data_IF_859466223362
#
_entry.id   IF_859466223362
#
_cell.length_a   1.000
_cell.length_b   1.000
_cell.length_c   1.000
_cell.angle_alpha   90.00
_cell.angle_beta   90.00
_cell.angle_gamma   90.00
#
_symmetry.space_group_name_H-M   'P 1'
#
loop_
_entity.id
_entity.type
_entity.pdbx_description
1 polymer ?
#
# COMPACT_ATOMS: atom_id res chain seq x y z
N UNK A 1 -14.11 7.06 40.14
CA UNK A 1 -15.30 6.66 40.28
C UNK A 1 -15.51 5.23 39.38
N UNK A 2 -15.74 4.53 40.49
CA UNK A 2 -16.54 2.88 39.80
C UNK A 2 -17.67 3.13 39.43
N UNK A 3 -17.83 3.08 37.90
CA UNK A 3 -19.27 2.89 37.03
C UNK A 3 -19.24 1.46 37.42
N UNK A 4 -20.38 1.06 38.12
CA UNK A 4 -21.57 -0.15 37.71
C UNK A 4 -22.51 -0.48 36.96
N UNK A 5 -22.13 -1.29 35.73
CA UNK A 5 -22.71 -1.70 34.94
C UNK A 5 -23.61 -2.77 35.16
N UNK A 6 -25.02 -2.48 35.03
CA UNK A 6 -26.12 -3.63 35.03
C UNK A 6 -26.25 -4.15 33.72
N UNK A 7 -26.24 -5.52 33.59
CA UNK A 7 -26.52 -6.46 32.40
C UNK A 7 -28.05 -7.22 32.46
N UNK A 8 -28.44 -6.59 31.85
CA UNK A 8 -30.00 -7.05 31.74
C UNK A 8 -30.00 -8.35 30.80
N UNK A 9 -29.83 -9.54 30.68
CA UNK A 9 -30.04 -10.41 29.92
C UNK A 9 -31.67 -10.85 29.16
N UNK A 10 -32.15 -10.46 28.50
CA UNK A 10 -33.22 -11.13 27.63
C UNK A 10 -33.18 -11.78 26.87
N UNK A 11 -32.82 -12.99 27.01
CA UNK A 11 -32.16 -14.22 26.17
C UNK A 11 -33.27 -14.66 25.33
N UNK A 12 -33.59 -14.01 23.44
CA UNK A 12 -33.88 -15.27 22.30
C UNK A 12 -32.67 -15.17 21.87
N UNK A 13 -32.61 -16.92 22.08
CA UNK A 13 -31.84 -17.42 20.86
C UNK A 13 -32.34 -17.25 19.08
N UNK A 14 -31.98 -17.05 18.27
CA UNK A 14 -32.61 -17.17 16.98
C UNK A 14 -32.09 -18.18 16.37
N UNK A 15 -32.61 -18.98 15.97
CA UNK A 15 -32.33 -19.85 14.91
C UNK A 15 -33.98 -19.86 13.85
N UNK A 16 -33.92 -19.15 12.82
CA UNK A 16 -34.88 -18.64 11.88
C UNK A 16 -36.02 -18.20 12.45
N UNK A 17 -36.24 -16.77 12.68
CA UNK A 17 -37.63 -16.68 13.10
C UNK A 17 -39.10 -15.97 12.36
N UNK A 18 -39.73 -16.84 13.33
CA UNK A 18 -41.07 -17.10 13.08
C UNK A 18 -41.05 -15.93 13.79
N UNK A 19 -42.03 -14.46 13.82
CA UNK A 19 -41.76 -13.59 14.28
C UNK A 19 -42.85 -13.60 15.88
N UNK A 20 -41.91 -13.51 16.73
CA UNK A 20 -42.46 -13.93 18.69
C UNK A 20 -42.85 -12.64 18.51
N UNK A 21 -43.67 -12.63 19.83
CA UNK A 21 -44.70 -11.30 19.62
C UNK A 21 -43.31 -10.89 20.86
N UNK A 22 -43.57 -9.19 21.22
CA UNK A 22 -42.78 -8.64 22.22
C UNK A 22 -42.97 -8.65 23.77
N UNK A 23 -41.96 -8.90 24.23
CA UNK A 23 -41.84 -8.94 25.52
C UNK A 23 -42.70 -8.19 26.60
N UNK A 24 -43.18 -8.71 27.51
CA UNK A 24 -44.55 -7.73 28.39
C UNK A 24 -43.58 -6.57 28.51
N UNK A 25 -42.35 -6.71 29.41
CA UNK A 25 -41.37 -5.97 29.61
C UNK A 25 -41.05 -4.44 28.19
N UNK A 26 -40.99 -5.07 27.11
CA UNK A 26 -41.04 -4.01 26.18
C UNK A 26 -42.49 -3.74 25.28
N UNK A 27 -43.64 -4.18 25.94
CA UNK A 27 -44.26 -3.89 26.01
C UNK A 27 -44.96 -2.22 26.99
N UNK A 28 -44.67 -2.71 27.53
CA UNK A 28 -44.71 -1.64 29.04
C UNK A 28 -43.51 -0.71 28.85
N UNK A 29 -42.72 -0.57 28.37
CA UNK A 29 -41.76 0.29 28.08
C UNK A 29 -42.13 1.09 26.51
N UNK A 30 -43.13 0.21 25.67
CA UNK A 30 -43.55 0.87 24.53
C UNK A 30 -44.44 1.82 25.20
N UNK A 31 -45.50 1.42 25.59
CA UNK A 31 -46.61 2.26 26.54
C UNK A 31 -46.49 2.87 27.26
N UNK A 32 -45.18 3.24 28.37
CA UNK A 32 -44.62 4.49 28.75
C UNK A 32 -44.32 5.73 28.34
N UNK A 33 -43.87 5.39 27.01
CA UNK A 33 -43.65 6.62 25.80
C UNK A 33 -45.23 6.71 24.70
N UNK A 34 -45.97 6.17 25.16
CA UNK A 34 -46.82 5.73 23.70
C UNK A 34 -48.38 6.45 24.45
N UNK A 35 -48.95 7.63 23.79
CA UNK A 35 -50.06 7.63 24.35
C UNK A 35 -51.78 6.99 24.04
N UNK A 36 -51.35 6.38 22.69
CA UNK A 36 -52.71 5.75 21.86
C UNK A 36 -51.96 4.71 21.43
N UNK A 37 -51.45 3.49 21.33
CA UNK A 37 -50.89 2.53 21.59
C UNK A 37 -50.02 2.81 20.25
N UNK A 38 -49.81 4.15 19.74
CA UNK A 38 -48.84 4.46 18.57
C UNK A 38 -48.05 5.52 19.44
N UNK A 39 -46.39 5.55 18.80
CA UNK A 39 -45.40 6.24 19.13
C UNK A 39 -45.14 6.95 18.31
N UNK A 40 -45.52 8.66 18.52
CA UNK A 40 -45.23 9.39 17.69
C UNK A 40 -43.65 9.74 17.74
N UNK A 41 -43.06 10.74 16.81
CA UNK A 41 -41.63 11.39 16.58
C UNK A 41 -41.49 12.05 17.64
N UNK A 42 -42.24 13.28 18.31
CA UNK A 42 -41.52 13.69 19.46
C UNK A 42 -41.63 12.52 20.54
N UNK A 43 -42.28 11.80 20.68
CA UNK A 43 -42.53 10.54 21.78
C UNK A 43 -41.38 9.46 21.75
N UNK A 44 -41.15 9.26 20.50
CA UNK A 44 -39.32 8.67 19.86
C UNK A 44 -38.33 9.42 20.48
N UNK A 45 -38.38 10.61 20.02
CA UNK A 45 -37.09 12.17 20.18
C UNK A 45 -37.03 10.90 22.01
N UNK A 46 -38.26 11.34 22.57
CA UNK A 46 -38.14 10.97 24.05
C UNK A 46 -37.11 9.98 24.58
N UNK A 47 -37.79 8.62 23.70
CA UNK A 47 -37.46 7.83 24.11
C UNK A 47 -35.91 7.45 23.98
N UNK A 48 -35.92 8.02 22.78
CA UNK A 48 -34.41 7.79 22.21
C UNK A 48 -32.98 8.38 23.09
N UNK A 49 -33.27 10.21 23.83
CA UNK A 49 -32.69 10.75 24.52
C UNK A 49 -32.50 10.07 25.69
N UNK A 50 -33.59 9.68 26.61
CA UNK A 50 -33.82 9.17 28.08
C UNK A 50 -33.25 7.74 28.56
N UNK A 51 -33.54 6.74 27.56
CA UNK A 51 -33.56 5.61 27.16
C UNK A 51 -32.31 4.84 26.79
N UNK A 52 -32.08 5.42 25.23
CA UNK A 52 -30.86 5.12 24.51
C UNK A 52 -29.58 6.40 24.83
N UNK A 53 -29.93 6.96 25.22
CA UNK A 53 -28.70 7.94 26.00
C UNK A 53 -28.38 8.58 24.87
N UNK A 54 -29.10 8.84 23.47
CA UNK A 54 -28.26 9.79 22.34
C UNK A 54 -28.88 10.83 22.60
N UNK A 55 -27.73 11.86 23.41
CA UNK A 55 -28.34 13.14 23.70
C UNK A 55 -27.72 14.20 22.36
N UNK A 56 -27.37 14.01 21.50
CA UNK A 56 -27.32 14.74 20.13
C UNK A 56 -28.46 14.05 19.41
N UNK A 57 -29.72 13.33 19.67
CA UNK A 57 -30.97 13.17 18.43
C UNK A 57 -31.83 14.46 18.71
N UNK A 58 -32.17 14.49 16.98
CA UNK A 58 -32.98 16.11 16.76
C UNK A 58 -34.13 15.42 15.91
N UNK A 59 -35.55 15.96 15.74
CA UNK A 59 -36.54 15.64 15.01
C UNK A 59 -35.90 14.87 13.86
N UNK A 60 -34.61 15.40 12.77
CA UNK A 60 -34.62 14.35 12.07
C UNK A 60 -33.62 12.96 12.12
N UNK A 61 -33.10 12.80 13.08
CA UNK A 61 -32.57 11.49 13.18
C UNK A 61 -34.08 10.73 13.88
N UNK A 62 -34.87 10.99 14.21
CA UNK A 62 -35.95 10.07 14.44
C UNK A 62 -36.90 9.83 12.92
N UNK A 63 -36.75 10.84 12.10
CA UNK A 63 -37.82 11.02 10.86
C UNK A 63 -36.87 9.76 10.30
N UNK A 64 -35.52 9.91 10.42
CA UNK A 64 -34.49 8.84 9.74
C UNK A 64 -34.86 7.40 10.30
N UNK A 65 -35.05 7.11 11.53
CA UNK A 65 -35.61 5.87 12.19
C UNK A 65 -36.68 5.71 11.71
N UNK A 66 -37.91 6.52 11.49
CA UNK A 66 -39.09 5.98 11.19
C UNK A 66 -39.34 5.60 9.61
N UNK A 67 -38.24 6.92 8.90
CA UNK A 67 -38.24 6.56 7.21
C UNK A 67 -37.57 5.13 7.18
N UNK A 68 -36.71 4.45 7.75
CA UNK A 68 -36.00 3.37 7.28
C UNK A 68 -36.79 2.15 8.14
N UNK A 69 -37.68 2.22 8.92
CA UNK A 69 -38.59 0.83 9.34
C UNK A 69 -40.45 1.30 8.55
N UNK A 70 -40.21 2.32 7.24
CA UNK A 70 -41.34 1.83 6.01
C UNK A 70 -41.24 0.81 5.03
N UNK A 71 -40.41 0.27 5.39
CA UNK A 71 -40.09 -0.74 4.52
C UNK A 71 -40.62 -2.38 4.71
N UNK A 72 -41.60 -2.19 5.52
CA UNK A 72 -42.21 -3.55 6.13
C UNK A 72 -43.56 -3.66 6.52
N UNK A 73 -44.28 -2.45 5.73
CA UNK A 73 -45.79 -2.54 5.49
C UNK A 73 -46.52 -1.94 7.06
N UNK A 74 -46.00 -1.68 7.64
CA UNK A 74 -46.57 -1.08 9.21
C UNK A 74 -46.64 -0.08 9.73
N UNK A 75 -46.18 1.14 8.79
CA UNK A 75 -46.90 2.59 8.86
C UNK A 75 -47.64 3.47 8.41
N UNK A 76 -48.75 4.49 9.39
CA UNK A 76 -49.39 4.76 9.06
C UNK A 76 -48.81 6.51 9.42
N UNK A 77 -49.05 7.67 8.35
CA UNK A 77 -48.65 8.85 8.90
C UNK A 77 -48.22 9.67 10.11
N UNK A 78 -48.62 8.76 11.62
CA UNK A 78 -48.87 9.54 12.69
C UNK A 78 -47.74 8.36 13.62
N UNK A 79 -47.00 7.52 13.24
CA UNK A 79 -46.06 7.11 14.37
C UNK A 79 -46.31 5.52 14.49
N UNK A 80 -44.95 4.68 14.33
CA UNK A 80 -44.79 3.63 15.24
C UNK A 80 -45.45 2.52 16.35
N UNK A 81 -45.95 1.44 15.66
CA UNK A 81 -46.49 1.10 16.53
C UNK A 81 -45.73 -0.25 16.86
N UNK A 82 -46.33 -0.87 18.69
CA UNK A 82 -45.44 -1.84 19.00
C UNK A 82 -44.31 -3.00 18.13
N UNK A 83 -45.07 -3.17 17.14
CA UNK A 83 -44.45 -4.41 16.54
C UNK A 83 -43.08 -3.49 15.88
N UNK A 84 -43.13 -2.05 15.38
CA UNK A 84 -42.16 -1.81 14.48
C UNK A 84 -41.41 -0.82 15.46
N UNK A 85 -41.27 -0.40 16.73
CA UNK A 85 -40.92 -0.38 17.90
C UNK A 85 -39.52 -1.35 18.61
N UNK A 86 -40.61 -2.66 18.44
CA UNK A 86 -39.91 -4.15 19.20
C UNK A 86 -38.72 -4.01 17.70
N UNK A 87 -39.00 -4.16 16.16
CA UNK A 87 -38.15 -4.39 14.98
C UNK A 87 -36.83 -3.17 15.42
N UNK A 88 -37.19 -1.91 15.76
CA UNK A 88 -36.54 -0.89 16.02
C UNK A 88 -35.28 -1.25 17.05
N UNK A 89 -35.71 -2.00 18.00
CA UNK A 89 -34.59 -2.54 19.05
C UNK A 89 -33.79 -3.97 18.99
N UNK A 90 -34.37 -4.41 17.70
CA UNK A 90 -33.46 -5.58 17.35
C UNK A 90 -32.81 -5.51 16.69
N UNK A 91 -32.79 -3.99 15.82
CA UNK A 91 -32.34 -3.58 14.48
C UNK A 91 -30.85 -3.24 14.65
N UNK A 92 -30.10 -3.20 13.84
CA UNK A 92 -28.43 -3.15 13.48
C UNK A 92 -28.68 -1.16 13.85
N UNK A 93 -29.60 -0.21 13.29
CA UNK A 93 -30.05 0.50 13.94
C UNK A 93 -29.84 0.86 15.71
N UNK A 94 -29.93 0.32 16.79
CA UNK A 94 -30.11 0.11 17.97
C UNK A 94 -28.71 -0.83 18.81
N UNK A 95 -27.53 -0.99 17.35
CA UNK A 95 -26.29 -1.56 17.68
C UNK A 95 -25.93 -1.16 19.11
N UNK A 96 -25.30 -1.85 20.05
CA UNK A 96 -24.67 -1.32 20.84
C UNK A 96 -22.74 -0.42 20.78
N UNK A 97 -22.62 -0.80 19.81
CA UNK A 97 -21.73 -0.47 18.82
C UNK A 97 -21.66 0.77 17.80
N UNK A 98 -20.88 1.88 17.92
CA UNK A 98 -21.03 3.07 16.53
C UNK A 98 -20.86 2.20 15.50
N UNK A 99 -21.43 2.59 14.24
CA UNK A 99 -21.15 2.07 12.93
C UNK A 99 -19.46 2.22 12.36
N UNK A 100 -18.35 1.56 12.11
CA UNK A 100 -17.83 2.15 11.81
C UNK A 100 -16.87 2.95 10.91
N UNK A 101 -17.89 3.60 10.31
CA UNK A 101 -17.27 5.06 9.97
C UNK A 101 -17.29 6.20 10.79
N UNK A 102 -18.36 6.03 11.29
CA UNK A 102 -18.94 6.86 12.79
C UNK A 102 -17.40 6.50 13.10
N UNK A 103 -16.90 5.46 13.89
CA UNK A 103 -15.54 5.45 14.95
C UNK A 103 -14.51 6.44 14.04
N UNK A 104 -14.35 6.10 12.78
CA UNK A 104 -12.96 6.45 11.84
C UNK A 104 -13.44 8.20 11.71
N UNK A 105 -14.44 8.76 11.61
CA UNK A 105 -14.93 9.83 11.53
C UNK A 105 -14.65 10.58 13.30
N UNK A 106 -14.83 10.40 13.84
CA UNK A 106 -15.18 10.76 15.40
C UNK A 106 -13.54 10.49 15.35
N UNK A 107 -12.42 9.27 15.35
CA UNK A 107 -10.82 9.56 16.02
C UNK A 107 -9.92 10.17 15.53
N UNK A 108 -10.40 10.41 13.79
CA UNK A 108 -9.24 10.73 13.64
C UNK A 108 -9.68 12.48 12.69
N UNK A 109 -10.93 12.77 12.43
CA UNK A 109 -11.45 14.28 12.75
C UNK A 109 -11.06 15.08 11.69
N UNK A 110 -10.20 16.70 12.16
CA UNK A 110 -9.86 16.91 10.99
C UNK A 110 -8.57 16.30 10.08
N UNK A 111 -7.74 15.42 10.79
CA UNK A 111 -6.61 14.73 10.48
C UNK A 111 -7.28 13.55 9.39
N UNK A 112 -8.36 12.89 9.10
CA UNK A 112 -9.10 11.96 8.18
C UNK A 112 -8.79 13.00 6.44
N UNK A 113 -8.88 12.66 5.42
CA UNK A 113 -8.68 13.21 4.46
C UNK A 113 -9.60 12.57 3.69
N UNK A 114 -10.58 13.44 3.34
CA UNK A 114 -12.35 13.35 2.60
C UNK A 114 -11.46 13.44 1.34
N UNK A 115 -11.96 12.52 0.14
CA UNK A 115 -12.13 13.25 -0.98
C UNK A 115 -13.14 14.02 -1.79
N UNK A 116 -13.46 15.21 -1.65
CA UNK A 116 -14.31 16.37 -1.82
C UNK A 116 -14.61 16.11 -3.49
N UNK A 117 -15.63 15.32 -4.07
CA UNK A 117 -15.53 15.56 -5.82
C UNK A 117 -14.71 14.59 -6.55
N UNK A 118 -15.01 14.06 -7.32
CA UNK A 118 -13.91 13.78 -8.76
C UNK A 118 -13.01 14.39 -9.01
N UNK A 119 -12.31 15.02 -8.44
CA UNK A 119 -10.96 15.78 -8.70
C UNK A 119 -9.73 15.54 -8.57
N UNK A 120 -9.82 13.91 -8.65
CA UNK A 120 -8.59 13.28 -8.40
C UNK A 120 -8.79 12.04 -9.44
N UNK A 121 -9.48 12.28 -10.54
CA UNK A 121 -9.11 11.03 -12.38
C UNK A 121 -7.98 11.49 -12.72
N UNK A 122 -7.78 12.57 -12.83
CA UNK A 122 -6.21 12.60 -13.73
C UNK A 122 -4.81 12.09 -12.66
N UNK A 123 -4.65 12.49 -11.36
CA UNK A 123 -3.59 12.32 -10.67
C UNK A 123 -3.64 12.35 -8.89
N UNK A 124 -3.19 11.23 -8.62
CA UNK A 124 -2.68 11.65 -7.23
C UNK A 124 -2.26 13.11 -6.48
N UNK A 125 -2.83 13.43 -5.39
CA UNK A 125 -2.28 14.37 -4.24
C UNK A 125 -0.92 13.92 -3.95
N UNK A 126 0.04 15.28 -4.01
CA UNK A 126 1.42 15.27 -3.51
C UNK A 126 1.30 14.62 -1.99
N UNK A 127 2.75 14.36 -1.56
CA UNK A 127 2.67 14.19 0.01
C UNK A 127 2.91 15.48 0.89
N UNK A 128 3.14 16.88 0.07
CA UNK A 128 2.82 18.09 0.96
C UNK A 128 1.68 18.31 0.62
N UNK A 129 0.76 18.09 -0.29
CA UNK A 129 -0.67 18.37 -0.21
C UNK A 129 -1.39 17.49 0.79
N UNK A 130 -0.96 16.36 1.26
CA UNK A 130 -1.65 15.54 2.09
C UNK A 130 -0.55 15.74 3.76
N UNK A 131 -0.12 16.15 3.39
CA UNK A 131 0.86 16.89 4.88
C UNK A 131 -0.05 16.62 6.17
N UNK A 132 0.56 15.52 7.26
CA UNK A 132 -0.78 15.38 8.79
C UNK A 132 -2.06 14.75 8.26
N UNK A 133 -2.40 14.36 6.86
CA UNK A 133 -3.70 13.41 6.66
C UNK A 133 -3.57 12.23 6.67
N UNK A 134 -4.42 11.74 7.13
CA UNK A 134 -4.86 10.25 7.28
C UNK A 134 -5.62 9.77 6.09
N UNK A 135 -5.35 8.81 4.87
CA UNK A 135 -5.98 8.33 4.06
C UNK A 135 -6.22 7.17 4.15
N UNK A 136 -7.95 6.59 3.46
CA UNK A 136 -8.46 5.39 3.73
C UNK A 136 -8.29 4.78 2.55
N UNK A 137 -7.87 3.81 2.34
CA UNK A 137 -7.45 3.24 0.87
C UNK A 137 -8.31 1.88 1.25
N UNK A 138 -9.13 1.13 0.40
CA UNK A 138 -9.81 -0.13 0.26
C UNK A 138 -10.58 -0.30 -0.80
N UNK A 139 -11.04 -1.30 -1.07
CA UNK A 139 -12.30 -1.38 -2.04
C UNK A 139 -13.67 -0.87 -1.35
N UNK A 140 -14.44 -0.22 -1.95
CA UNK A 140 -16.30 -0.14 -1.76
C UNK A 140 -16.05 -1.49 -1.04
N UNK A 141 -17.83 -1.36 0.24
CA UNK A 141 -18.20 -2.40 0.04
C UNK A 141 -19.26 -3.19 -0.91
N UNK A 142 -19.24 -4.37 -1.17
CA UNK A 142 -19.52 -5.24 -2.12
C UNK A 142 -21.06 -4.89 -2.08
N UNK A 143 -21.63 -5.00 -1.74
CA UNK A 143 -22.97 -4.31 -1.60
C UNK A 143 -23.49 -3.41 -2.26
N UNK A 144 -22.58 -2.23 -2.14
CA UNK A 144 -22.82 -1.01 -3.19
C UNK A 144 -22.54 -1.91 -4.35
N UNK A 145 -21.57 -2.32 -5.13
CA UNK A 145 -21.26 -2.72 -6.32
C UNK A 145 -22.44 -3.34 -7.13
N UNK A 146 -23.29 -3.91 -6.43
CA UNK A 146 -24.31 -4.48 -6.74
C UNK A 146 -25.49 -4.02 -7.26
N UNK A 147 -25.84 -3.06 -6.70
CA UNK A 147 -27.23 -1.47 -6.75
C UNK A 147 -26.44 -0.83 -8.26
N UNK A 148 -25.14 -0.60 -8.53
CA UNK A 148 -24.92 -0.10 -9.56
C UNK A 148 -25.03 -0.61 -10.92
N UNK A 149 -25.25 -1.84 -10.77
CA UNK A 149 -25.42 -2.90 -11.97
C UNK A 149 -26.44 -2.76 -12.53
N UNK A 150 -28.03 -2.82 -11.51
CA UNK A 150 -29.10 -2.10 -11.33
C UNK A 150 -29.82 -1.69 -11.68
N UNK A 151 -28.95 0.21 -11.93
CA UNK A 151 -29.81 1.42 -12.40
C UNK A 151 -28.80 1.23 -13.69
N UNK A 152 -27.59 0.63 -14.22
CA UNK A 152 -27.16 0.90 -15.48
C UNK A 152 -26.85 -0.21 -16.34
N UNK A 153 -27.75 -0.26 -16.98
CA UNK A 153 -27.58 -0.42 -18.53
C UNK A 153 -28.77 -1.05 -19.08
N UNK A 154 -29.28 0.12 -20.00
CA UNK A 154 -29.98 -0.16 -21.31
C UNK A 154 -29.40 -0.92 -22.01
N UNK A 155 -29.88 -1.59 -23.18
CA UNK A 155 -28.28 -2.55 -24.37
C UNK A 155 -27.56 -3.82 -24.02
N UNK A 156 -28.24 -4.49 -23.83
CA UNK A 156 -27.92 -6.20 -24.80
C UNK A 156 -28.67 -7.25 -24.20
N UNK A 157 -29.76 -7.96 -25.51
CA UNK A 157 -30.47 -8.59 -24.83
C UNK A 157 -29.95 -10.05 -24.77
N UNK A 158 -28.77 -10.47 -25.14
CA UNK A 158 -28.11 -11.62 -25.58
C UNK A 158 -27.74 -12.51 -23.72
N UNK A 159 -27.46 -11.68 -22.96
CA UNK A 159 -26.59 -11.85 -21.76
C UNK A 159 -27.44 -12.53 -20.54
N UNK A 160 -28.90 -11.95 -20.83
CA UNK A 160 -30.09 -11.94 -20.06
C UNK A 160 -30.34 -13.27 -19.11
N UNK A 161 -30.28 -14.35 -20.43
CA UNK A 161 -30.95 -15.17 -19.68
C UNK A 161 -29.70 -16.09 -18.85
N UNK A 162 -29.06 -16.03 -18.65
CA UNK A 162 -28.07 -16.78 -17.93
C UNK A 162 -27.83 -15.77 -16.43
N UNK A 163 -27.80 -14.57 -16.34
CA UNK A 163 -27.71 -13.52 -15.13
C UNK A 163 -28.67 -13.26 -14.45
N UNK A 164 -29.86 -13.74 -14.71
CA UNK A 164 -31.11 -13.25 -13.98
C UNK A 164 -31.57 -14.01 -13.18
N UNK A 165 -31.12 -15.53 -13.14
CA UNK A 165 -31.74 -16.01 -11.94
C UNK A 165 -30.73 -16.32 -10.44
N UNK A 166 -29.58 -15.53 -10.97
CA UNK A 166 -28.74 -15.34 -9.46
C UNK A 166 -29.59 -14.28 -8.74
N UNK A 167 -29.84 -12.94 -9.38
CA UNK A 167 -30.31 -11.67 -9.28
C UNK A 167 -31.38 -11.04 -8.72
N UNK A 168 -32.36 -12.26 -8.38
CA UNK A 168 -33.77 -12.19 -7.73
C UNK A 168 -33.75 -11.82 -6.58
N UNK A 169 -32.99 -12.11 -5.53
CA UNK A 169 -33.02 -12.75 -4.33
C UNK A 169 -32.20 -11.83 -3.12
N UNK A 170 -31.38 -10.65 -3.55
CA UNK A 170 -30.53 -10.10 -2.63
C UNK A 170 -31.15 -8.41 -2.80
N UNK A 171 -32.23 -7.77 -2.22
CA UNK A 171 -32.73 -6.26 -1.96
C UNK A 171 -31.92 -6.22 -0.65
N UNK A 172 -30.82 -5.37 -1.22
CA UNK A 172 -30.48 -4.93 0.13
C UNK A 172 -31.11 -3.83 1.32
N UNK A 173 -31.52 -3.74 2.01
CA UNK A 173 -32.36 -3.43 2.80
C UNK A 173 -31.47 -1.74 2.59
N UNK A 174 -32.45 -0.11 2.83
CA UNK A 174 -31.89 0.82 2.39
C UNK A 174 -30.86 1.14 3.32
N UNK A 175 -30.90 0.37 4.55
CA UNK A 175 -30.28 0.43 5.75
C UNK A 175 -28.50 -0.01 5.59
N UNK A 176 -28.17 -0.81 5.36
CA UNK A 176 -26.95 -1.40 4.49
C UNK A 176 -26.77 -0.71 3.16
N UNK A 177 -27.34 0.02 2.60
CA UNK A 177 -26.83 0.64 1.50
C UNK A 177 -26.50 2.22 2.49
N UNK A 178 -27.25 2.39 3.06
CA UNK A 178 -26.81 3.86 3.58
C UNK A 178 -24.97 3.82 4.78
N UNK A 179 -24.96 2.82 5.41
CA UNK A 179 -23.75 2.43 5.74
C UNK A 179 -22.79 2.10 4.83
N UNK A 180 -22.77 1.61 4.00
CA UNK A 180 -22.00 1.24 2.67
C UNK A 180 -21.80 2.73 1.84
N UNK A 181 -22.78 3.62 1.61
CA UNK A 181 -22.00 5.07 1.67
C UNK A 181 -21.43 5.83 2.18
N UNK A 182 -21.53 5.79 3.64
CA UNK A 182 -21.04 6.70 4.93
C UNK A 182 -19.64 5.92 4.50
N UNK A 183 -19.52 4.89 4.75
CA UNK A 183 -18.02 3.97 4.57
C UNK A 183 -17.20 4.40 3.33
N UNK A 184 -17.94 4.78 2.75
CA UNK A 184 -17.30 5.00 1.09
C UNK A 184 -16.92 6.35 0.79
N UNK A 185 -17.88 7.31 1.48
CA UNK A 185 -17.48 8.41 1.37
C UNK A 185 -16.46 8.58 2.28
N UNK A 186 -15.66 7.78 3.30
CA UNK A 186 -14.58 7.84 3.99
C UNK A 186 -13.24 7.11 2.83
N UNK A 187 -13.75 6.93 1.61
CA UNK A 187 -12.62 5.85 0.72
C UNK A 187 -11.66 7.07 0.11
N UNK A 188 -10.96 7.54 0.47
CA UNK A 188 -9.79 8.82 -0.68
C UNK A 188 -9.42 7.95 -1.50
N UNK A 189 -8.44 6.62 -1.51
CA UNK A 189 -8.24 6.13 -2.36
C UNK A 189 -8.82 4.59 -2.86
N UNK A 190 -9.62 4.77 -3.98
CA UNK A 190 -10.53 3.08 -3.85
C UNK A 190 -9.75 2.66 -4.77
N UNK A 191 -9.40 1.20 -3.93
CA UNK A 191 -8.91 0.21 -4.80
C UNK A 191 -9.54 -0.71 -5.92
N UNK A 192 -8.46 -0.27 -7.25
CA UNK A 192 -9.09 -0.88 -8.60
C UNK A 192 -9.47 -2.46 -8.05
N UNK A 193 -10.73 -2.60 -9.38
CA UNK A 193 -10.72 -4.19 -9.72
C UNK A 193 -9.74 -4.32 -10.83
N UNK A 194 -9.34 -5.91 -10.98
CA UNK A 194 -8.52 -6.41 -11.52
C UNK A 194 -9.63 -7.55 -13.01
N UNK A 195 -10.28 -6.31 -13.63
CA UNK A 195 -10.81 -7.16 -14.69
C UNK A 195 -10.30 -7.45 -15.71
N UNK A 196 -10.05 -8.89 -16.28
CA UNK A 196 -9.65 -9.75 -16.85
C UNK A 196 -8.56 -10.01 -16.49
N UNK A 197 -8.02 -10.23 -15.69
CA UNK A 197 -6.64 -11.67 -15.49
C UNK A 197 -5.27 -10.82 -15.62
N UNK A 198 -4.51 -11.56 -15.61
CA UNK A 198 -3.11 -10.83 -15.58
C UNK A 198 -2.61 -10.10 -16.68
N UNK A 199 -3.05 -10.45 -18.08
CA UNK A 199 -3.00 -9.66 -19.25
C UNK A 199 -3.60 -8.23 -19.43
N UNK A 200 -4.88 -8.13 -18.47
CA UNK A 200 -5.36 -6.92 -18.97
C UNK A 200 -5.31 -5.78 -17.02
N UNK A 201 -4.92 -6.64 -16.37
CA UNK A 201 -4.67 -6.15 -15.11
C UNK A 201 -4.09 -4.43 -15.35
N UNK A 202 -3.36 -4.50 -15.90
CA UNK A 202 -2.96 -2.79 -15.73
C UNK A 202 -3.47 -2.07 -16.89
N UNK A 203 -4.53 -2.74 -17.68
CA UNK A 203 -5.00 -1.17 -18.41
C UNK A 203 -5.97 -0.98 -17.51
N UNK A 204 -6.12 0.59 -17.45
CA UNK A 204 -6.64 1.39 -17.03
C UNK A 204 -7.46 2.17 -17.68
N UNK A 205 -8.50 3.31 -17.51
CA UNK A 205 -8.88 4.17 -18.15
C UNK A 205 -7.72 5.39 -18.33
N UNK A 206 -6.94 6.05 -19.10
CA UNK A 206 -6.05 6.73 -19.55
C UNK A 206 -6.31 8.37 -18.73
N UNK A 207 -7.58 8.56 -18.39
CA UNK A 207 -8.05 9.84 -17.77
C UNK A 207 -8.01 9.63 -16.20
N UNK A 208 -7.88 8.17 -15.49
CA UNK A 208 -8.25 7.78 -14.57
C UNK A 208 -7.22 6.93 -13.64
N UNK A 209 -6.26 7.57 -12.45
CA UNK A 209 -6.01 7.41 -11.75
C UNK A 209 -6.14 6.15 -10.97
N UNK A 210 -6.01 4.96 -10.53
CA UNK A 210 -6.25 3.89 -9.77
C UNK A 210 -4.80 3.50 -9.12
N UNK A 211 -5.10 2.20 -7.87
CA UNK A 211 -4.58 2.34 -6.85
C UNK A 211 -4.89 0.55 -7.04
N UNK A 212 -3.80 -0.39 -7.13
CA UNK A 212 -4.17 -2.17 -7.59
C UNK A 212 -2.96 -2.65 -6.10
N UNK A 213 -3.26 -3.59 -6.02
CA UNK A 213 -3.00 -4.62 -5.18
C UNK A 213 -2.65 -5.90 -5.70
N UNK A 214 -1.52 -6.65 -5.36
CA UNK A 214 -1.54 -7.86 -5.73
C UNK A 214 -0.17 -8.48 -4.98
N UNK A 215 -0.09 -9.84 -4.82
CA UNK A 215 0.90 -10.78 -4.42
C UNK A 215 2.30 -10.72 -4.88
N UNK A 216 3.20 -10.90 -3.72
CA UNK A 216 4.38 -10.95 -4.82
C UNK A 216 4.97 -11.84 -5.84
N UNK A 217 4.05 -13.66 -6.00
CA UNK A 217 4.31 -13.68 -6.94
C UNK A 217 3.68 -13.73 -8.06
N UNK A 218 2.79 -12.46 -7.87
CA UNK A 218 1.84 -12.26 -9.41
C UNK A 218 3.08 -10.94 -9.52
N UNK A 219 3.67 -10.49 -9.21
CA UNK A 219 4.75 -9.00 -9.13
C UNK A 219 5.74 -10.13 -10.06
N UNK A 220 6.21 -11.21 -9.51
CA UNK A 220 7.33 -11.71 -10.30
C UNK A 220 7.26 -12.56 -11.38
N UNK A 221 6.15 -12.83 -11.66
CA UNK A 221 5.07 -13.43 -13.49
C UNK A 221 5.14 -12.00 -13.92
N UNK A 222 4.81 -10.73 -13.74
CA UNK A 222 4.41 -9.61 -14.40
C UNK A 222 5.86 -9.28 -14.47
N UNK A 223 6.75 -8.49 -13.73
CA UNK A 223 7.69 -8.27 -14.08
C UNK A 223 8.61 -9.06 -14.98
N UNK A 224 8.66 -10.30 -15.07
CA UNK A 224 9.67 -11.01 -15.86
C UNK A 224 8.99 -11.29 -17.39
N UNK A 225 7.85 -11.00 -17.88
CA UNK A 225 6.66 -10.48 -18.77
C UNK A 225 5.96 -9.71 -19.22
N UNK A 226 6.20 -8.95 -18.34
CA UNK A 226 5.40 -7.45 -18.57
C UNK A 226 6.45 -6.38 -17.83
N UNK A 227 7.61 -6.61 -17.61
CA UNK A 227 8.29 -5.16 -16.80
C UNK A 227 8.40 -3.54 -17.69
N UNK A 228 8.52 -3.49 -18.62
CA UNK A 228 7.56 -2.26 -18.94
C UNK A 228 6.41 -1.96 -18.91
N UNK A 229 5.48 -2.57 -18.82
CA UNK A 229 4.16 -1.78 -18.55
C UNK A 229 4.17 -1.96 -17.12
N UNK A 230 4.18 -2.58 -16.20
CA UNK A 230 4.60 -2.14 -14.79
C UNK A 230 5.22 -0.93 -14.59
N UNK A 231 6.28 -0.25 -15.58
CA UNK A 231 6.71 0.80 -15.05
C UNK A 231 5.71 1.74 -15.23
N UNK A 232 5.45 1.79 -16.65
CA UNK A 232 4.29 2.72 -17.03
C UNK A 232 2.97 2.34 -16.22
N UNK A 233 2.58 1.58 -16.34
CA UNK A 233 1.73 1.55 -14.89
C UNK A 233 1.89 2.58 -13.38
N UNK A 234 3.20 2.47 -12.98
CA UNK A 234 3.36 2.94 -11.63
C UNK A 234 3.87 4.66 -11.81
N UNK A 235 4.05 5.06 -13.37
CA UNK A 235 4.25 6.58 -13.37
C UNK A 235 3.00 7.28 -12.83
N UNK A 236 1.67 6.66 -13.07
CA UNK A 236 0.64 7.34 -12.81
C UNK A 236 -0.36 6.71 -11.32
N UNK A 237 0.04 5.42 -12.03
CA UNK A 237 -0.93 4.56 -10.65
C UNK A 237 -0.14 4.48 -9.98
N UNK A 238 -1.06 4.42 -8.41
CA UNK A 238 -0.29 3.61 -7.37
C UNK A 238 -0.52 1.73 -7.59
N UNK A 239 0.72 1.43 -6.59
CA UNK A 239 0.98 -0.46 -6.72
C UNK A 239 1.34 -0.88 -5.35
N UNK A 240 0.55 -1.47 -5.17
CA UNK A 240 0.75 -2.29 -3.53
C UNK A 240 0.80 -3.34 -3.46
N UNK A 241 2.14 -4.34 -2.99
CA UNK A 241 2.62 -5.12 -3.29
C UNK A 241 2.99 -5.71 -1.93
N UNK A 242 2.09 -7.31 -1.54
CA UNK A 242 2.28 -7.87 -0.11
C UNK A 242 3.10 -9.26 0.13
N UNK A 243 3.06 -9.77 1.30
CA UNK A 243 3.44 -10.82 1.22
C UNK A 243 2.38 -12.07 0.53
N UNK A 244 3.02 -13.62 0.37
CA UNK A 244 2.18 -14.20 -0.09
C UNK A 244 1.58 -15.25 1.18
N UNK A 245 0.53 -15.51 1.39
CA UNK A 245 -0.31 -16.17 2.20
C UNK A 245 0.36 -17.38 2.67
N UNK A 246 1.64 -17.63 1.92
CA UNK A 246 2.20 -19.29 2.65
C UNK A 246 3.10 -18.82 3.15
N UNK A 247 3.72 -17.32 3.35
CA UNK A 247 4.69 -16.89 4.54
C UNK A 247 4.17 -16.69 5.88
N UNK A 248 3.56 -17.89 6.38
CA UNK A 248 3.41 -18.39 7.94
C UNK A 248 4.42 -18.12 8.75
N UNK A 249 5.53 -18.00 8.78
CA UNK A 249 6.72 -17.52 9.19
C UNK A 249 7.18 -15.88 9.65
N UNK A 250 6.40 -14.96 8.67
CA UNK A 250 6.24 -13.91 8.69
C UNK A 250 7.74 -13.31 7.93
N UNK A 251 7.94 -14.40 7.14
CA UNK A 251 9.00 -14.01 6.34
C UNK A 251 8.40 -12.59 5.27
N UNK A 252 10.07 -11.78 4.76
CA UNK A 252 9.61 -10.88 3.80
C UNK A 252 10.09 -11.39 2.61
N UNK A 253 9.57 -10.93 1.67
CA UNK A 253 10.22 -11.10 -0.12
C UNK A 253 11.15 -9.51 -0.14
N UNK A 254 11.70 -9.99 -1.39
CA UNK A 254 12.59 -9.00 -1.97
C UNK A 254 11.88 -8.17 -2.29
N UNK A 255 12.34 -6.80 -2.06
CA UNK A 255 11.53 -5.26 -2.50
C UNK A 255 11.90 -5.00 -3.71
N UNK A 256 13.41 -5.14 -4.07
CA UNK A 256 13.57 -4.70 -5.41
C UNK A 256 13.17 -5.23 -6.49
N UNK A 257 12.30 -6.12 -6.67
CA UNK A 257 11.57 -5.94 -7.81
C UNK A 257 10.41 -5.34 -7.73
N UNK A 258 9.75 -5.42 -6.60
CA UNK A 258 8.40 -4.11 -6.62
C UNK A 258 8.94 -2.79 -7.21
N UNK A 259 10.23 -2.30 -6.27
CA UNK A 259 11.19 -0.57 -6.59
C UNK A 259 11.81 -0.75 -8.00
N UNK A 260 12.66 -1.66 -8.48
CA UNK A 260 12.72 -1.30 -9.69
C UNK A 260 11.56 -1.15 -11.09
N UNK A 261 10.58 -2.11 -10.80
CA UNK A 261 9.15 -1.88 -11.48
C UNK A 261 9.05 -0.67 -11.39
N UNK A 262 8.80 0.55 -9.81
CA UNK A 262 7.87 1.59 -10.03
C UNK A 262 7.15 1.23 -8.82
N UNK A 263 6.92 0.16 -8.38
CA UNK A 263 5.99 -0.05 -7.22
C UNK A 263 6.10 0.74 -5.96
N UNK A 264 5.03 1.44 -5.42
CA UNK A 264 5.44 2.49 -4.42
C UNK A 264 4.78 2.08 -2.80
N UNK A 265 3.83 0.74 -2.23
CA UNK A 265 3.55 0.37 -1.35
C UNK A 265 4.01 -1.26 -1.32
N UNK A 266 5.43 -1.22 -1.48
CA UNK A 266 5.81 -2.77 -1.08
C UNK A 266 6.23 -2.50 -0.19
N UNK A 267 4.55 -3.33 0.87
CA UNK A 267 4.48 -3.94 1.74
C UNK A 267 5.12 -4.75 2.77
N UNK A 268 6.03 -4.77 4.00
CA UNK A 268 6.25 -5.77 4.56
C UNK A 268 5.82 -6.02 6.25
N UNK A 269 6.02 -7.46 6.29
CA UNK A 269 6.19 -7.79 8.21
C UNK A 269 7.30 -7.30 8.88
N UNK A 270 6.68 -5.90 9.80
CA UNK A 270 7.35 -5.21 10.59
C UNK A 270 7.81 -5.93 11.44
N UNK A 271 7.49 -6.66 12.14
CA UNK A 271 7.35 -7.82 13.20
C UNK A 271 8.59 -8.91 12.99
N UNK A 272 9.04 -9.15 11.72
CA UNK A 272 9.61 -9.79 11.89
C UNK A 272 11.59 -9.61 11.17
N UNK A 273 12.08 -10.27 11.26
CA UNK A 273 13.66 -9.74 11.11
C UNK A 273 13.85 -10.49 9.95
N UNK A 274 15.24 -9.72 9.43
CA UNK A 274 16.17 -10.31 8.07
C UNK A 274 16.76 -9.40 7.40
N UNK A 275 17.19 -9.90 6.07
CA UNK A 275 17.52 -8.81 4.87
C UNK A 275 17.25 -7.78 4.52
N UNK A 276 15.81 -8.53 4.24
CA UNK A 276 15.04 -7.54 3.55
C UNK A 276 14.26 -6.54 4.25
N UNK A 277 13.90 -6.96 5.27
CA UNK A 277 13.39 -5.60 6.71
C UNK A 277 14.57 -4.05 6.63
N UNK A 278 15.94 -4.90 6.72
CA UNK A 278 17.20 -4.10 6.64
C UNK A 278 17.22 -2.81 6.05
N UNK A 279 16.74 -3.72 4.48
CA UNK A 279 16.86 -3.13 2.89
C UNK A 279 16.23 -1.48 3.29
N UNK A 280 15.07 -2.36 3.68
CA UNK A 280 13.77 -0.93 3.41
C UNK A 280 13.93 0.48 4.81
N UNK A 281 14.37 -0.57 5.40
CA UNK A 281 14.99 0.51 6.60
C UNK A 281 15.60 1.72 6.01
N UNK A 282 17.13 0.77 5.31
CA UNK A 282 17.85 1.65 4.62
C UNK A 282 17.70 2.75 3.62
N UNK A 283 16.47 2.07 2.32
CA UNK A 283 15.77 2.81 2.05
C UNK A 283 15.01 4.40 2.40
N UNK A 284 14.29 3.90 3.75
CA UNK A 284 13.58 4.74 3.85
C UNK A 284 14.44 5.86 5.15
N UNK A 285 15.44 5.81 5.51
CA UNK A 285 16.22 6.46 5.85
C UNK A 285 16.26 7.52 4.86
N UNK A 286 16.66 7.46 3.76
CA UNK A 286 16.58 8.94 2.69
C UNK A 286 15.22 10.07 3.03
N UNK A 287 15.75 10.90 2.25
CA UNK A 287 14.94 12.12 2.58
C UNK A 287 14.38 12.50 4.07
N UNK A 288 14.88 12.45 4.58
CA UNK A 288 14.76 12.37 6.20
C UNK A 288 14.29 11.78 6.82
N UNK A 289 14.04 10.08 6.74
CA UNK A 289 13.16 9.80 7.37
C UNK A 289 12.07 9.52 7.12
N UNK A 290 11.32 10.66 6.13
CA UNK A 290 9.95 11.26 6.37
C UNK A 290 8.81 10.13 5.58
N UNK A 291 9.24 9.04 5.19
CA UNK A 291 8.26 7.51 4.80
C UNK A 291 8.44 7.92 3.00
N UNK A 292 8.70 8.72 2.88
CA UNK A 292 8.22 8.83 1.13
C UNK A 292 9.97 9.28 0.52
N UNK A 293 10.21 8.59 -0.12
CA UNK A 293 11.52 8.59 -1.04
C UNK A 293 10.70 8.59 -2.89
N UNK A 294 11.66 10.50 -3.55
CA UNK A 294 11.45 10.43 -4.97
C UNK A 294 11.94 9.13 -5.63
N UNK A 295 10.82 8.51 -6.63
CA UNK A 295 11.49 7.81 -7.80
C UNK A 295 12.65 8.44 -8.66
N UNK A 296 13.62 7.61 -8.85
CA UNK A 296 14.07 7.88 -10.02
C UNK A 296 14.10 8.17 -11.04
N UNK A 297 14.16 9.49 -12.14
CA UNK A 297 13.22 9.72 -12.73
C UNK A 297 13.11 8.94 -14.29
N UNK A 298 13.89 8.35 -14.44
CA UNK A 298 13.45 6.55 -15.36
C UNK A 298 12.42 5.85 -15.38
N UNK A 299 11.74 6.14 -13.49
CA UNK A 299 10.60 5.89 -13.59
C UNK A 299 9.28 6.57 -13.26
N UNK A 300 9.98 7.43 -13.60
CA UNK A 300 8.86 8.78 -13.84
C UNK A 300 8.05 9.50 -15.03
N UNK A 301 9.01 9.31 -15.86
CA UNK A 301 8.88 9.35 -17.71
C UNK A 301 9.57 8.70 -18.63
N UNK A 302 8.87 8.87 -19.74
CA UNK A 302 9.57 7.87 -20.55
C UNK A 302 10.68 8.79 -21.19
N UNK A 303 11.51 7.58 -21.74
CA UNK A 303 12.87 8.21 -22.36
C UNK A 303 12.56 8.99 -23.85
N UNK A 304 13.79 9.80 -24.64
CA UNK A 304 13.68 11.09 -25.23
C UNK A 304 12.78 10.65 -26.47
N UNK A 305 12.65 9.00 -26.90
CA UNK A 305 11.99 8.50 -28.08
C UNK A 305 10.74 7.33 -27.27
N UNK A 306 10.19 8.15 -26.43
CA UNK A 306 8.85 7.43 -26.23
C UNK A 306 8.99 6.47 -25.26
N UNK A 307 10.37 5.75 -25.41
CA UNK A 307 10.34 4.16 -25.14
C UNK A 307 10.11 4.00 -23.22
N UNK A 308 9.39 3.18 -22.79
CA UNK A 308 9.57 3.24 -21.49
C UNK A 308 10.68 2.01 -20.78
N UNK A 309 11.40 2.44 -19.63
CA UNK A 309 12.51 1.99 -18.99
C UNK A 309 12.08 0.38 -18.70
N UNK A 310 12.75 -0.47 -19.42
CA UNK A 310 12.69 -1.85 -19.70
C UNK A 310 13.81 -2.50 -18.72
N UNK A 311 13.38 -2.69 -16.88
CA UNK A 311 14.10 -3.39 -16.03
C UNK A 311 14.77 -4.58 -16.43
N UNK A 312 14.55 -5.47 -17.63
CA UNK A 312 14.84 -6.73 -17.57
C UNK A 312 15.42 -6.68 -18.90
N UNK A 313 15.78 -5.35 -19.98
CA UNK A 313 16.48 -4.93 -21.08
C UNK A 313 17.94 -5.38 -20.65
N UNK A 314 18.38 -6.21 -21.56
CA UNK A 314 20.17 -6.97 -21.40
C UNK A 314 20.42 -5.52 -21.84
N UNK A 315 20.37 -4.10 -21.99
CA UNK A 315 21.04 -3.05 -22.08
C UNK A 315 21.60 -2.53 -21.04
N UNK A 316 20.91 -2.80 -19.55
CA UNK A 316 21.43 -2.40 -18.11
C UNK A 316 22.50 -2.86 -17.72
N UNK A 317 23.92 -3.32 -18.74
CA UNK A 317 24.68 -4.17 -18.14
C UNK A 317 25.65 -3.44 -17.33
N UNK A 318 25.19 -3.20 -15.90
CA UNK A 318 26.29 -2.14 -15.25
C UNK A 318 27.45 -3.09 -14.94
N UNK A 319 28.34 -2.64 -15.71
CA UNK A 319 29.71 -3.53 -16.52
C UNK A 319 30.55 -2.93 -15.15
N UNK A 320 31.14 -3.93 -14.44
CA UNK A 320 31.97 -2.83 -13.82
C UNK A 320 33.58 -3.36 -14.44
N UNK A 321 34.03 -2.25 -14.10
CA UNK A 321 35.89 -2.35 -14.61
C UNK A 321 36.76 -2.26 -13.55
N UNK A 322 37.84 -2.74 -13.00
CA UNK A 322 38.61 -2.65 -11.83
C UNK A 322 39.93 -2.53 -12.91
N UNK A 323 40.71 -1.09 -12.55
CA UNK A 323 41.74 -0.89 -12.81
C UNK A 323 42.95 -1.02 -11.82
N UNK A 324 43.95 -1.49 -11.94
CA UNK A 324 45.11 -1.40 -10.49
C UNK A 324 45.82 -1.23 -11.36
N UNK A 325 46.69 0.14 -10.18
CA UNK A 325 48.09 -0.22 -11.07
C UNK A 325 49.21 0.28 -9.76
N UNK A 326 50.31 0.73 -10.26
CA UNK A 326 51.43 1.41 -9.18
C UNK A 326 52.23 2.59 -9.94
N UNK A 327 52.34 3.85 -9.08
CA UNK A 327 52.58 4.64 -9.40
C UNK A 327 53.90 4.66 -8.47
N UNK A 328 55.37 5.19 -8.92
CA UNK A 328 55.98 5.19 -8.16
C UNK A 328 57.19 5.84 -9.14
N UNK A 329 58.63 5.39 -8.93
CA UNK A 329 59.72 5.35 -9.80
C UNK A 329 59.01 4.72 -11.26
N UNK A 330 59.47 5.84 -12.15
CA UNK A 330 59.01 5.19 -13.93
C UNK A 330 59.49 3.59 -14.06
N UNK A 331 60.29 2.90 -13.49
CA UNK A 331 60.55 1.55 -13.67
C UNK A 331 59.61 0.59 -12.48
N UNK A 332 59.15 1.13 -12.24
CA UNK A 332 58.09 0.34 -11.10
C UNK A 332 56.44 1.06 -11.53
N UNK A 333 56.39 1.72 -11.95
CA UNK A 333 55.08 2.13 -12.89
C UNK A 333 54.05 1.49 -13.88
N UNK A 334 53.47 0.72 -13.48
CA UNK A 334 52.66 -0.29 -14.38
C UNK A 334 51.00 -0.54 -14.57
N UNK A 335 50.17 -0.38 -15.17
CA UNK A 335 48.86 -0.85 -14.49
C UNK A 335 48.22 -1.89 -15.25
N UNK A 336 47.13 -2.60 -15.01
CA UNK A 336 46.31 -3.38 -14.99
C UNK A 336 44.67 -3.27 -15.24
N UNK A 337 44.12 -3.43 -16.14
CA UNK A 337 43.44 -3.65 -15.95
C UNK A 337 42.00 -5.16 -16.17
N UNK A 338 40.92 -5.19 -15.31
CA UNK A 338 40.67 -6.64 -15.31
C UNK A 338 39.71 -6.49 -17.05
N UNK A 339 39.45 -7.68 -17.33
CA UNK A 339 38.07 -7.90 -17.96
C UNK A 339 36.80 -7.33 -17.19
N UNK A 340 35.72 -7.02 -17.88
CA UNK A 340 34.52 -6.38 -17.50
C UNK A 340 34.10 -7.90 -16.95
N UNK A 341 33.72 -7.92 -15.43
CA UNK A 341 32.77 -8.93 -14.70
C UNK A 341 31.24 -8.13 -14.51
N UNK A 342 30.92 -9.24 -14.83
CA UNK A 342 29.59 -9.00 -15.60
C UNK A 342 28.59 -9.48 -14.28
N UNK A 343 27.58 -8.82 -13.66
CA UNK A 343 26.11 -8.89 -13.25
C UNK A 343 25.91 -9.16 -11.75
N UNK A 344 26.12 -8.51 -11.40
CA UNK A 344 25.95 -8.49 -9.92
C UNK A 344 26.16 -7.15 -9.17
N UNK A 345 25.20 -7.02 -8.13
CA UNK A 345 25.44 -5.83 -7.22
C UNK A 345 27.05 -6.23 -6.23
N UNK A 346 27.42 -7.08 -6.01
CA UNK A 346 28.78 -7.49 -5.83
C UNK A 346 29.71 -8.11 -6.38
N UNK A 347 30.29 -7.08 -7.11
CA UNK A 347 31.06 -7.80 -8.39
C UNK A 347 32.56 -8.48 -7.85
N UNK A 348 32.70 -9.65 -8.55
CA UNK A 348 33.77 -10.57 -8.32
C UNK A 348 34.40 -11.07 -9.60
N UNK A 349 35.88 -10.16 -9.36
CA UNK A 349 36.88 -10.14 -10.32
C UNK A 349 37.62 -11.30 -9.92
N UNK A 350 38.32 -11.92 -9.08
CA UNK A 350 38.86 -13.13 -8.69
C UNK A 350 40.16 -13.24 -9.39
N UNK A 351 40.64 -12.24 -9.97
CA UNK A 351 42.00 -11.43 -10.78
C UNK A 351 43.26 -11.27 -9.42
N UNK A 352 43.76 -11.94 -9.59
CA UNK A 352 45.84 -11.61 -9.23
C UNK A 352 45.97 -10.62 -10.19
N UNK A 353 47.44 -10.14 -9.50
CA UNK A 353 47.89 -8.75 -10.05
C UNK A 353 49.73 -8.99 -9.77
N UNK A 354 50.52 -9.36 -10.83
CA UNK A 354 51.76 -9.28 -9.86
C UNK A 354 52.51 -8.20 -10.03
N UNK A 355 53.00 -7.41 -9.48
CA UNK A 355 53.85 -5.55 -9.71
C UNK A 355 55.27 -6.24 -9.20
N UNK A 356 56.22 -6.40 -10.19
CA UNK A 356 57.55 -5.98 -9.99
C UNK A 356 58.20 -4.98 -9.57
N UNK A 357 58.95 -4.92 -8.52
CA UNK A 357 59.08 -3.40 -7.68
C UNK A 357 60.67 -3.42 -7.33
N UNK A 358 60.90 -2.34 -7.90
CA UNK A 358 62.61 -2.30 -7.38
C UNK A 358 62.49 -0.75 -5.91
N UNK A 359 61.99 -0.25 -5.89
CA UNK A 359 61.38 0.58 -4.61
C UNK A 359 60.59 0.90 -4.13
N UNK A 360 60.07 -0.11 -3.24
CA UNK A 360 58.45 -0.55 -2.62
C UNK A 360 57.90 0.60 -1.87
N UNK A 361 59.27 1.18 -1.31
CA UNK A 361 59.10 2.23 -0.28
C UNK A 361 58.54 3.74 -0.77
N UNK A 362 58.99 3.75 -2.20
CA UNK A 362 58.49 5.04 -2.77
C UNK A 362 56.75 4.62 -3.84
N UNK A 363 56.35 3.28 -3.70
CA UNK A 363 55.25 2.66 -5.06
C UNK A 363 54.13 2.97 -3.92
N UNK A 364 53.14 3.46 -4.46
CA UNK A 364 51.82 4.17 -4.35
C UNK A 364 50.60 2.98 -4.94
N UNK A 365 50.09 2.13 -4.59
CA UNK A 365 49.09 1.43 -4.98
C UNK A 365 47.49 2.16 -5.05
N UNK A 366 47.45 2.04 -6.50
CA UNK A 366 46.40 2.71 -7.47
C UNK A 366 45.06 2.56 -7.64
N UNK A 367 44.18 2.10 -6.99
CA UNK A 367 43.04 1.26 -7.35
C UNK A 367 41.65 1.97 -8.11
N UNK A 368 41.24 2.21 -8.96
CA UNK A 368 40.05 2.58 -9.88
C UNK A 368 39.32 1.99 -9.98
N UNK A 369 38.00 1.82 -9.50
CA UNK A 369 36.61 1.59 -9.98
C UNK A 369 35.74 2.13 -11.08
N UNK A 370 35.39 1.93 -12.01
CA UNK A 370 34.87 2.62 -12.96
C UNK A 370 33.18 1.86 -13.70
N UNK A 371 32.80 1.97 -13.67
CA UNK A 371 30.97 1.51 -14.02
C UNK A 371 31.22 1.62 -15.30
N UNK A 372 31.09 0.37 -16.69
CA UNK A 372 31.38 0.60 -18.04
C UNK A 372 29.89 0.73 -18.25
N UNK A 373 29.54 1.99 -19.19
CA UNK A 373 28.38 1.85 -20.01
C UNK A 373 28.94 2.04 -21.68
N UNK A 374 28.28 0.98 -22.06
CA UNK A 374 28.22 0.75 -23.55
C UNK A 374 28.27 1.87 -24.50
N UNK A 375 27.59 3.01 -24.18
CA UNK A 375 27.03 3.84 -24.74
C UNK A 375 27.23 5.28 -24.30
N UNK A 376 28.29 5.23 -23.37
CA UNK A 376 28.78 6.84 -22.72
C UNK A 376 30.59 6.21 -22.19
N UNK A 377 31.03 6.98 -22.16
CA UNK A 377 32.42 7.47 -21.50
C UNK A 377 32.30 6.67 -19.61
N UNK A 378 32.72 5.56 -19.98
CA UNK A 378 32.88 5.04 -18.43
C UNK A 378 32.73 5.43 -17.33
N UNK A 379 31.53 5.67 -16.66
CA UNK A 379 31.23 6.85 -15.02
C UNK A 379 32.73 6.08 -14.05
N UNK A 380 32.94 7.20 -13.63
CA UNK A 380 33.58 6.83 -12.21
C UNK A 380 32.94 6.31 -11.28
N UNK A 381 33.09 5.13 -10.31
CA UNK A 381 32.31 4.59 -9.53
C UNK A 381 33.54 4.89 -7.93
N UNK A 382 34.56 4.91 -8.21
CA UNK A 382 35.13 5.03 -6.97
C UNK A 382 36.97 4.76 -7.07
N UNK A 383 37.84 5.23 -6.39
CA UNK A 383 39.19 5.51 -6.38
C UNK A 383 39.17 4.96 -4.71
N UNK A 384 41.18 4.24 -4.77
CA UNK A 384 41.56 4.82 -4.03
C UNK A 384 43.68 4.81 -3.87
N UNK A 385 44.00 5.54 -3.16
CA UNK A 385 45.32 5.49 -3.14
C UNK A 385 46.05 4.79 -2.07
N UNK A 386 47.21 3.96 -1.67
CA UNK A 386 47.61 3.41 -0.76
C UNK A 386 48.91 3.40 -1.31
N UNK A 387 49.71 3.92 0.29
CA UNK A 387 51.22 3.67 0.25
C UNK A 387 51.67 2.32 0.53
N UNK A 388 52.35 2.05 -0.38
CA UNK A 388 52.65 0.56 -0.60
C UNK A 388 53.11 -0.23 0.90
N UNK A 389 54.35 0.54 1.55
CA UNK A 389 54.92 0.47 2.59
C UNK A 389 53.91 0.69 3.99
N UNK A 390 52.85 0.76 4.13
CA UNK A 390 51.63 0.98 4.85
C UNK A 390 50.71 -0.23 5.09
N UNK A 391 50.63 -0.79 3.62
CA UNK A 391 49.55 -2.35 3.50
C UNK A 391 50.13 -3.26 3.76
N UNK A 392 49.26 -3.55 4.75
CA UNK A 392 49.40 -4.76 5.69
C UNK A 392 48.88 -6.43 4.87
N UNK A 393 50.25 -7.35 5.08
CA UNK A 393 49.74 -8.79 4.03
C UNK A 393 48.05 -8.97 4.69
N UNK A 394 47.37 -9.88 3.64
CA UNK A 394 46.04 -10.54 4.07
C UNK A 394 45.08 -10.00 3.45
N UNK A 395 43.86 -10.74 3.86
CA UNK A 395 42.50 -10.28 3.27
C UNK A 395 42.31 -9.05 4.13
N UNK A 396 42.00 -7.92 3.51
CA UNK A 396 41.37 -6.11 3.69
C UNK A 396 40.14 -5.35 2.82
N UNK A 397 39.43 -5.18 3.96
CA UNK A 397 38.40 -4.27 3.31
C UNK A 397 38.91 -3.03 3.33
N UNK A 398 39.02 -2.32 1.84
CA UNK A 398 39.34 -1.32 1.10
C UNK A 398 38.14 -0.46 1.00
N UNK A 399 38.11 0.97 1.31
CA UNK A 399 36.86 1.96 1.37
C UNK A 399 37.42 2.68 0.27
N UNK A 400 36.20 2.97 -0.94
CA UNK A 400 36.01 3.58 -1.81
C UNK A 400 36.14 5.36 -1.72
N UNK A 401 36.77 6.09 -2.35
CA UNK A 401 36.47 7.82 -2.33
C UNK A 401 35.91 8.15 -3.69
N UNK A 402 35.00 9.30 -3.41
CA UNK A 402 34.70 9.92 -4.84
C UNK A 402 35.77 10.15 -5.40
N UNK A 403 35.49 11.11 -6.53
CA UNK A 403 36.28 12.32 -7.41
C UNK A 403 36.98 13.44 -6.42
N UNK A 404 36.34 13.98 -4.98
CA UNK A 404 36.95 14.78 -4.56
C UNK A 404 37.89 13.92 -3.45
N UNK A 405 38.06 13.18 -3.33
CA UNK A 405 38.27 12.71 -2.39
C UNK A 405 37.72 12.17 -1.48
N UNK A 406 36.22 12.25 -1.06
CA UNK A 406 35.53 12.10 0.15
C UNK A 406 35.35 10.72 0.24
N UNK A 407 35.26 9.82 1.48
CA UNK A 407 34.73 8.66 1.74
C UNK A 407 33.59 8.34 1.51
N UNK A 408 33.28 7.29 0.57
CA UNK A 408 31.94 6.28 0.76
C UNK A 408 31.64 5.45 1.95
N UNK A 409 30.45 6.43 2.07
CA UNK A 409 30.51 5.39 3.62
C UNK A 409 30.17 4.00 3.08
N UNK A 410 29.67 3.36 2.20
CA UNK A 410 29.20 1.97 2.15
C UNK A 410 29.87 0.83 1.03
N UNK A 411 30.75 1.59 0.28
CA UNK A 411 31.14 1.13 -0.76
C UNK A 411 33.07 0.64 -0.58
N UNK A 412 32.91 -0.74 -0.63
CA UNK A 412 34.26 -1.61 -0.21
C UNK A 412 34.69 -2.50 -1.19
N UNK A 413 36.04 -2.54 -1.55
CA UNK A 413 36.65 -3.58 -1.94
C UNK A 413 37.50 -4.98 -0.98
N UNK A 414 37.24 -6.05 -1.22
CA UNK A 414 37.53 -7.11 -0.54
C UNK A 414 39.11 -7.50 -1.02
N UNK A 415 40.16 -7.44 -0.77
CA UNK A 415 41.57 -7.52 -1.59
C UNK A 415 42.52 -8.33 -0.71
N UNK A 416 42.66 -9.49 -1.38
CA UNK A 416 44.31 -10.44 -0.26
C UNK A 416 45.17 -9.26 -1.17
N UNK A 417 46.29 -9.01 -0.02
CA UNK A 417 47.92 -8.53 -0.54
C UNK A 417 48.65 -9.70 0.00
N UNK A 418 49.63 -10.18 -0.78
CA UNK A 418 50.54 -11.02 -0.21
C UNK A 418 51.84 -9.78 -0.80
N UNK A 419 53.20 -9.95 -0.05
CA UNK A 419 54.20 -9.13 -0.10
C UNK A 419 55.05 -10.54 -0.24
N UNK A 420 55.73 -10.75 -1.46
CA UNK A 420 57.26 -11.85 -1.08
C UNK A 420 57.73 -11.46 -1.45
N UNK A 421 59.65 -11.31 -0.05
CA UNK A 421 60.43 -10.92 -0.83
C UNK A 421 61.22 -11.66 -1.71
N UNK A 422 61.98 -10.62 -2.29
CA UNK A 422 62.57 -11.09 -3.68
C UNK A 422 63.84 -12.09 -2.43
#
# INVERSE_FOLDING_TARGET
>A
MKESFRVCFCCVRSFKVKTSEPPQEIKKLFDDYSGDGRMSADEMLRFVIEVQGEKHADTNYVKDIFHRLKHHGVFHPRGIHLEGFYRYLLSDFNSPLHLSGEMVSKTFGETLFRCTTDEHTECFPSPEALKNKILISTKPPKEYLQTQVSLGSTTDESVKAKKVKEAEELILDEDEETVAIEYRDLISIHAGNRKGGMKNCLNGDPNRVIRLSMSEQWLETLAKTRGPDLVKFTQRNILRIFPKTTRIDSSNYDPLVGWIHGAQMVAFNMQSHGRFLWMMQGMFKANGGSGYVKKPDVLLSNGPGGETFDPSSKNLQIKTVLKVGIAGIPLDTTSHKTETDTDEWFPVWDKEFEFPLRVPELALLCIIVKDYDSNTQNDFAGQICLPLSEIRPGIRAVRLHDRAGEVYKHARLLVRFVFEPR
#
